data_IF_483433971008
#
_entry.id   IF_483433971008
#
_cell.length_a   1.000
_cell.length_b   1.000
_cell.length_c   1.000
_cell.angle_alpha   90.00
_cell.angle_beta   90.00
_cell.angle_gamma   90.00
#
_symmetry.space_group_name_H-M   'P 1'
#
loop_
_entity.id
_entity.type
_entity.pdbx_description
1 polymer ?
#
# COMPACT_ATOMS: atom_id res chain seq x y z
N UNK A 1 -38.43 2.07 16.92
CA UNK A 1 -38.29 0.88 15.06
C UNK A 1 -37.24 0.48 14.94
N UNK A 2 -37.24 -0.77 14.84
CA UNK A 2 -36.68 -1.75 14.14
C UNK A 2 -35.92 -1.69 12.95
N UNK A 3 -35.33 -2.03 11.67
CA UNK A 3 -34.76 -2.34 10.66
C UNK A 3 -33.68 -1.93 10.13
N UNK A 4 -32.89 -2.01 9.62
CA UNK A 4 -32.39 -3.56 9.44
C UNK A 4 -30.74 -3.74 8.58
N UNK A 5 -29.71 -4.02 9.26
CA UNK A 5 -28.59 -4.42 8.75
C UNK A 5 -29.27 -5.88 7.89
N UNK A 6 -28.92 -5.74 6.66
CA UNK A 6 -29.16 -6.88 5.42
C UNK A 6 -27.82 -7.66 5.84
N UNK A 7 -27.87 -9.05 6.07
CA UNK A 7 -26.78 -9.99 5.82
C UNK A 7 -26.32 -10.05 4.62
N UNK A 8 -24.86 -9.14 3.78
CA UNK A 8 -24.58 -9.91 2.91
C UNK A 8 -24.19 -11.53 2.60
N UNK A 9 -24.99 -11.83 1.08
CA UNK A 9 -25.20 -13.12 0.91
C UNK A 9 -23.73 -13.39 0.15
N UNK A 10 -23.27 -15.23 0.24
CA UNK A 10 -22.46 -15.44 -0.18
C UNK A 10 -22.28 -15.65 -1.58
N UNK A 11 -21.00 -14.69 -2.12
CA UNK A 11 -20.21 -14.34 -3.66
C UNK A 11 -18.89 -14.44 -3.61
N UNK A 12 -18.27 -14.12 -2.70
CA UNK A 12 -16.48 -14.33 -2.41
C UNK A 12 -15.76 -15.14 -2.73
N UNK A 13 -16.20 -17.05 -2.30
CA UNK A 13 -15.32 -17.95 -2.37
C UNK A 13 -14.11 -17.92 -3.81
N UNK A 14 -14.90 -17.06 -4.60
CA UNK A 14 -14.49 -17.77 -5.99
C UNK A 14 -13.43 -16.24 -6.47
N UNK A 15 -13.70 -14.91 -5.80
CA UNK A 15 -12.97 -14.12 -6.25
C UNK A 15 -11.36 -14.16 -5.54
N UNK A 16 -11.54 -14.07 -3.88
CA UNK A 16 -10.36 -14.23 -3.01
C UNK A 16 -9.61 -15.73 -3.46
N UNK A 17 -9.90 -17.01 -3.19
CA UNK A 17 -8.89 -17.74 -4.00
C UNK A 17 -8.18 -17.25 -5.57
N UNK A 18 -8.91 -16.40 -6.34
CA UNK A 18 -8.12 -15.72 -7.42
C UNK A 18 -6.95 -14.44 -7.15
N UNK A 19 -7.08 -13.90 -6.05
CA UNK A 19 -6.34 -13.06 -5.68
C UNK A 19 -5.25 -13.56 -4.86
N UNK A 20 -5.28 -14.89 -4.20
CA UNK A 20 -4.55 -15.64 -3.33
C UNK A 20 -3.44 -16.25 -4.33
N UNK A 21 -4.23 -16.25 -5.80
CA UNK A 21 -3.10 -17.56 -6.65
C UNK A 21 -2.35 -16.33 -7.68
N UNK A 22 -3.04 -15.35 -7.36
CA UNK A 22 -1.94 -14.11 -8.32
C UNK A 22 -0.87 -13.54 -7.57
N UNK A 23 -0.90 -13.63 -6.39
CA UNK A 23 0.57 -13.68 -5.38
C UNK A 23 1.16 -14.81 -5.73
N UNK A 24 0.73 -15.95 -5.33
CA UNK A 24 1.70 -17.37 -5.64
C UNK A 24 2.52 -16.89 -6.90
N UNK A 25 1.96 -17.10 -8.30
CA UNK A 25 2.09 -16.63 -9.50
C UNK A 25 3.39 -15.50 -9.88
N UNK A 26 3.16 -14.48 -8.62
CA UNK A 26 4.52 -13.79 -8.46
C UNK A 26 5.71 -14.17 -7.99
N UNK A 27 5.83 -15.53 -7.50
CA UNK A 27 7.56 -15.82 -7.32
C UNK A 27 8.41 -16.58 -7.93
N UNK A 28 7.60 -17.06 -8.72
CA UNK A 28 8.51 -18.29 -9.84
C UNK A 28 8.32 -17.70 -11.32
N UNK A 29 9.19 -17.13 -11.60
CA UNK A 29 10.09 -16.44 -12.66
C UNK A 29 10.92 -17.15 -13.33
N UNK A 30 10.83 -18.81 -13.69
CA UNK A 30 12.20 -19.10 -14.27
C UNK A 30 12.00 -18.73 -15.66
N UNK A 31 13.70 -17.65 -16.09
CA UNK A 31 13.89 -17.01 -17.60
C UNK A 31 14.02 -18.75 -18.38
N UNK A 32 13.34 -19.02 -19.05
CA UNK A 32 13.28 -19.76 -20.36
C UNK A 32 13.42 -18.96 -21.17
N UNK A 33 14.43 -18.93 -21.95
CA UNK A 33 14.83 -18.38 -23.45
C UNK A 33 13.95 -19.05 -24.66
N UNK A 34 13.61 -18.94 -25.49
CA UNK A 34 13.24 -19.52 -26.24
C UNK A 34 12.56 -18.58 -27.61
N UNK A 35 12.93 -18.87 -28.75
CA UNK A 35 13.19 -18.08 -30.06
C UNK A 35 11.96 -18.11 -30.75
N UNK A 36 11.75 -17.01 -31.60
CA UNK A 36 10.75 -17.39 -32.83
C UNK A 36 9.16 -16.76 -32.54
N UNK A 37 8.69 -15.56 -33.08
CA UNK A 37 7.73 -15.29 -33.95
C UNK A 37 7.59 -13.54 -33.90
N UNK A 38 7.37 -13.20 -35.20
CA UNK A 38 7.39 -11.98 -35.34
C UNK A 38 6.29 -11.33 -35.20
N UNK A 39 5.74 -10.99 -34.33
CA UNK A 39 4.75 -9.87 -33.83
C UNK A 39 4.69 -9.25 -32.60
N UNK A 40 6.10 -8.75 -32.66
CA UNK A 40 6.43 -8.25 -31.18
C UNK A 40 5.97 -6.82 -30.41
N UNK A 41 4.60 -7.12 -29.68
CA UNK A 41 3.76 -5.86 -29.03
C UNK A 41 5.24 -5.42 -28.24
N UNK A 42 5.57 -4.58 -28.40
CA UNK A 42 6.19 -4.08 -27.96
C UNK A 42 5.98 -3.84 -26.71
N UNK A 43 6.96 -4.32 -25.25
CA UNK A 43 6.61 -4.04 -23.96
C UNK A 43 7.52 -3.01 -23.74
N UNK A 44 6.59 -1.45 -23.04
CA UNK A 44 6.93 -0.21 -22.86
C UNK A 44 8.21 0.10 -22.19
N UNK A 45 9.36 0.41 -23.38
CA UNK A 45 11.05 -0.45 -23.19
C UNK A 45 11.42 1.13 -22.46
N UNK A 46 10.63 1.18 -21.75
CA UNK A 46 10.86 2.78 -21.07
C UNK A 46 11.12 2.84 -19.49
N UNK A 47 12.15 2.67 -18.99
CA UNK A 47 12.48 2.68 -17.34
C UNK A 47 11.39 3.23 -16.33
N UNK A 48 10.91 4.69 -16.40
CA UNK A 48 9.78 5.16 -16.21
C UNK A 48 8.38 4.25 -15.67
N UNK A 49 7.95 3.61 -17.35
CA UNK A 49 6.86 2.86 -17.23
C UNK A 49 7.06 1.09 -16.33
N UNK A 50 8.16 0.37 -16.18
CA UNK A 50 8.41 -0.28 -14.92
C UNK A 50 8.34 -0.11 -13.89
N UNK A 51 9.21 1.34 -13.50
CA UNK A 51 8.95 1.97 -12.63
C UNK A 51 7.49 1.68 -11.67
N UNK A 52 6.49 2.63 -12.37
CA UNK A 52 5.37 2.81 -12.14
C UNK A 52 4.38 1.12 -12.32
N UNK A 53 4.98 0.36 -13.24
CA UNK A 53 4.20 -1.06 -12.83
C UNK A 53 4.64 -1.72 -11.59
N UNK A 54 6.32 -1.27 -11.14
CA UNK A 54 6.58 -1.96 -9.98
C UNK A 54 5.50 -0.98 -8.76
N UNK A 55 5.41 0.41 -8.54
CA UNK A 55 4.49 0.77 -7.74
C UNK A 55 3.06 0.38 -7.84
N UNK A 56 2.78 0.50 -9.10
CA UNK A 56 0.88 -0.76 -8.96
C UNK A 56 0.87 -1.81 -8.47
N UNK A 57 2.40 -2.37 -8.69
CA UNK A 57 2.06 -4.29 -8.06
C UNK A 57 1.94 -4.30 -6.33
N UNK A 58 3.13 -3.05 -5.80
CA UNK A 58 3.23 -2.89 -4.30
C UNK A 58 2.30 -2.05 -4.06
N UNK A 59 1.56 -0.88 -4.36
CA UNK A 59 0.46 -0.90 -4.39
C UNK A 59 -1.19 -1.80 -3.66
N UNK A 60 -0.84 -2.62 -4.96
CA UNK A 60 -1.74 -3.74 -4.30
C UNK A 60 -1.30 -4.71 -3.04
N UNK A 61 -0.13 -4.70 -3.01
CA UNK A 61 -0.01 -5.85 -1.60
C UNK A 61 -0.69 -4.49 -0.42
N UNK A 62 -0.69 -3.29 -0.68
CA UNK A 62 -0.84 -2.38 0.44
C UNK A 62 -2.21 -2.28 1.12
N UNK A 63 -2.96 -1.93 -0.49
CA UNK A 63 -4.11 -2.64 -0.14
C UNK A 63 -4.89 -3.83 0.42
N UNK A 64 -4.30 -4.73 -0.10
CA UNK A 64 -4.69 -5.86 0.82
C UNK A 64 -4.15 -5.81 2.45
N UNK A 65 -2.91 -5.45 2.71
CA UNK A 65 -2.42 -5.50 4.35
C UNK A 65 -3.63 -4.33 4.85
N UNK A 66 -3.95 -2.99 4.21
CA UNK A 66 -5.50 -2.20 4.92
C UNK A 66 -6.25 -2.56 4.70
N UNK A 67 -6.85 -3.94 3.71
CA UNK A 67 -8.40 -4.92 3.97
C UNK A 67 -8.20 -5.27 5.20
N UNK A 68 -7.18 -5.93 5.44
CA UNK A 68 -7.00 -7.19 6.57
C UNK A 68 -7.17 -6.26 7.74
N UNK A 69 -6.55 -5.20 8.30
CA UNK A 69 -6.57 -3.97 9.06
C UNK A 69 -7.69 -3.81 9.28
N UNK A 70 -8.68 -2.93 8.20
CA UNK A 70 -10.02 -2.36 8.20
C UNK A 70 -11.10 -3.05 8.30
N UNK A 71 -11.24 -4.32 8.07
CA UNK A 71 -12.41 -5.52 7.73
C UNK A 71 -11.97 -6.47 8.75
N UNK A 72 -11.18 -7.56 8.45
CA UNK A 72 -10.77 -8.72 9.52
C UNK A 72 -10.34 -8.55 10.52
N UNK A 73 -9.23 -7.80 11.06
CA UNK A 73 -8.87 -7.45 12.15
C UNK A 73 -9.65 -6.35 12.54
N UNK A 74 -10.28 -5.58 12.40
CA UNK A 74 -12.24 -4.92 12.72
C UNK A 74 -12.80 -5.98 13.36
N UNK A 75 -13.44 -6.78 12.48
CA UNK A 75 -14.09 -7.83 13.23
C UNK A 75 -14.14 -8.32 14.38
N UNK A 76 -12.44 -8.64 14.80
CA UNK A 76 -12.10 -9.12 16.06
C UNK A 76 -12.46 -8.50 17.37
N UNK A 77 -12.62 -7.21 17.20
CA UNK A 77 -13.07 -6.39 18.42
C UNK A 77 -14.55 -6.20 18.57
N UNK A 78 -15.23 -6.38 19.68
CA UNK A 78 -16.45 -6.33 20.50
C UNK A 78 -17.37 -5.08 20.09
N UNK A 79 -18.13 -5.28 20.10
CA UNK A 79 -18.66 -3.58 19.78
C UNK A 79 -18.91 -2.81 21.12
N UNK A 80 -18.89 -3.13 22.08
CA UNK A 80 -18.44 -2.26 23.25
C UNK A 80 -17.18 -1.80 23.48
N UNK A 81 -16.20 -2.78 22.97
CA UNK A 81 -14.79 -2.22 23.16
C UNK A 81 -14.59 -1.16 22.16
N UNK A 82 -15.03 -1.22 20.88
CA UNK A 82 -14.84 0.22 20.16
C UNK A 82 -15.46 1.27 20.66
N UNK A 83 -16.69 1.31 21.32
CA UNK A 83 -17.52 2.15 22.14
C UNK A 83 -17.18 3.15 22.99
N UNK A 84 -16.36 1.82 23.73
CA UNK A 84 -15.49 2.77 25.33
C UNK A 84 -14.06 2.51 24.84
N UNK A 85 -13.38 2.20 23.89
CA UNK A 85 -12.23 1.79 23.52
C UNK A 85 -11.36 3.75 22.58
N UNK A 86 -11.37 4.53 23.45
CA UNK A 86 -10.93 5.76 22.34
C UNK A 86 -10.04 5.44 21.03
N UNK A 87 -8.69 4.77 21.96
CA UNK A 87 -7.35 4.87 20.95
C UNK A 87 -7.86 3.51 19.73
N UNK A 88 -8.57 2.45 20.48
CA UNK A 88 -9.25 1.38 19.41
C UNK A 88 -9.77 1.80 18.57
N UNK A 89 -11.14 3.12 18.39
CA UNK A 89 -12.16 3.09 17.26
C UNK A 89 -11.06 4.48 16.68
N UNK A 90 -10.45 5.18 17.08
CA UNK A 90 -9.06 6.25 16.62
C UNK A 90 -8.30 5.11 15.83
N UNK A 91 -8.07 4.13 15.94
CA UNK A 91 -7.00 3.16 14.90
C UNK A 91 -7.94 2.89 13.56
N UNK A 92 -9.35 2.36 13.80
CA UNK A 92 -9.78 2.47 12.74
C UNK A 92 -10.34 3.71 11.80
N UNK A 93 -10.32 4.97 12.54
CA UNK A 93 -11.01 5.87 12.15
C UNK A 93 -9.76 6.70 11.16
N UNK A 94 -8.20 6.05 11.92
CA UNK A 94 -6.96 6.42 11.37
C UNK A 94 -6.81 5.74 9.51
N UNK A 95 -7.28 4.04 9.83
CA UNK A 95 -6.86 2.94 8.70
C UNK A 95 -7.70 3.52 7.45
N UNK A 96 -9.09 4.00 7.85
CA UNK A 96 -10.03 3.84 6.71
C UNK A 96 -9.56 5.31 5.79
N UNK A 97 -9.06 6.02 6.39
CA UNK A 97 -8.76 6.92 4.75
C UNK A 97 -7.69 6.79 4.25
N UNK A 98 -6.70 5.79 5.05
CA UNK A 98 -5.42 5.25 4.25
C UNK A 98 -6.07 4.43 3.27
N UNK A 99 -6.98 3.39 3.41
CA UNK A 99 -7.47 2.32 2.78
C UNK A 99 -8.21 2.66 1.39
N UNK A 100 -8.99 3.84 1.67
CA UNK A 100 -9.81 4.81 0.82
C UNK A 100 -8.97 5.46 -0.24
N UNK A 101 -7.51 6.23 0.16
CA UNK A 101 -6.75 6.70 -0.29
C UNK A 101 -5.84 5.41 -1.84
N UNK A 102 -5.44 5.01 -0.69
CA UNK A 102 -5.29 3.64 -1.46
C UNK A 102 -5.59 2.68 -2.76
N UNK A 103 -7.09 2.71 -2.19
CA UNK A 103 -7.61 2.10 -3.37
C UNK A 103 -8.36 2.79 -4.43
N UNK A 104 -7.81 4.04 -4.26
CA UNK A 104 -8.35 5.58 -5.52
C UNK A 104 -6.70 5.29 -6.17
N UNK A 105 -5.86 5.67 -5.67
CA UNK A 105 -4.03 4.87 -5.94
C UNK A 105 -4.05 4.16 -7.17
N UNK A 106 -4.99 3.03 -6.68
CA UNK A 106 -4.58 2.10 -7.19
C UNK A 106 -5.23 2.01 -8.22
N UNK A 107 -6.61 2.44 -8.47
CA UNK A 107 -7.52 2.69 -9.84
C UNK A 107 -6.94 4.24 -10.51
N UNK A 108 -6.21 5.30 -10.70
CA UNK A 108 -5.73 5.88 -10.86
C UNK A 108 -4.31 5.49 -11.61
N UNK A 109 -3.97 4.52 -10.98
CA UNK A 109 -2.28 3.49 -11.31
C UNK A 109 -2.57 3.07 -12.82
N UNK A 110 -3.56 2.19 -12.74
CA UNK A 110 -3.90 1.24 -13.70
C UNK A 110 -4.32 1.63 -15.00
N UNK A 111 -5.57 2.38 -14.63
CA UNK A 111 -6.28 3.59 -15.63
C UNK A 111 -4.92 4.23 -16.58
N UNK A 112 -3.88 4.98 -15.98
CA UNK A 112 -2.39 5.71 -16.52
C UNK A 112 -1.68 4.42 -17.38
N UNK A 113 -1.20 3.26 -16.87
CA UNK A 113 -0.77 2.34 -17.43
C UNK A 113 -1.36 1.65 -18.26
N UNK A 114 -2.62 1.57 -18.48
CA UNK A 114 -3.61 0.89 -19.36
C UNK A 114 -3.56 2.15 -20.78
N UNK A 115 -3.54 3.26 -20.21
CA UNK A 115 -3.31 4.44 -21.06
C UNK A 115 -2.25 4.52 -21.55
N UNK A 116 -1.21 4.70 -21.19
CA UNK A 116 0.25 4.59 -21.64
C UNK A 116 0.40 2.99 -22.53
N UNK A 117 -0.10 1.63 -22.84
CA UNK A 117 -0.21 0.78 -23.12
C UNK A 117 -0.67 0.63 -24.72
N UNK A 118 -2.44 1.82 -24.29
CA UNK A 118 -2.89 1.91 -25.55
C UNK A 118 -2.39 2.85 -26.59
N UNK A 119 -1.72 4.03 -26.28
CA UNK A 119 -1.11 5.09 -26.85
C UNK A 119 0.08 4.20 -27.59
N UNK A 120 1.01 3.68 -26.84
CA UNK A 120 2.40 2.95 -27.80
C UNK A 120 1.80 2.15 -29.08
N UNK A 121 0.63 1.77 -29.25
CA UNK A 121 -0.30 0.61 -30.05
C UNK A 121 -0.45 1.69 -31.53
N UNK A 122 -0.81 3.16 -31.27
CA UNK A 122 -1.37 3.98 -32.34
C UNK A 122 -0.23 4.99 -32.47
N UNK A 123 0.75 4.32 -33.64
CA UNK A 123 1.51 5.18 -34.22
C UNK A 123 1.54 6.85 -34.81
N UNK A 124 0.55 7.45 -34.59
CA UNK A 124 -0.51 8.50 -35.02
C UNK A 124 -1.28 9.28 -34.28
N UNK A 125 -0.34 9.56 -33.20
CA UNK A 125 -0.64 10.45 -32.19
C UNK A 125 -0.54 10.73 -31.21
N UNK A 126 0.22 11.53 -30.18
CA UNK A 126 0.34 11.51 -28.90
C UNK A 126 0.77 10.76 -27.72
N UNK A 127 1.80 9.91 -28.13
CA UNK A 127 2.29 9.08 -27.46
C UNK A 127 3.02 9.91 -25.83
N UNK A 128 3.33 10.68 -25.82
CA UNK A 128 4.00 11.69 -25.02
C UNK A 128 3.15 12.20 -23.83
N UNK A 129 1.65 12.77 -24.19
CA UNK A 129 0.59 12.66 -23.01
C UNK A 129 0.51 12.53 -21.71
N UNK A 130 0.45 10.85 -21.91
CA UNK A 130 0.21 9.85 -20.83
C UNK A 130 2.01 9.71 -19.92
N UNK A 131 2.98 9.62 -20.76
CA UNK A 131 4.32 9.58 -19.75
C UNK A 131 4.25 10.70 -19.56
N UNK A 132 3.86 12.36 -19.76
CA UNK A 132 3.61 13.52 -19.41
C UNK A 132 3.26 13.58 -18.25
N UNK A 133 2.43 12.96 -17.42
CA UNK A 133 1.44 13.41 -16.61
C UNK A 133 1.52 12.26 -15.88
N UNK A 134 3.02 11.46 -15.49
CA UNK A 134 3.44 10.61 -14.24
C UNK A 134 3.59 11.26 -13.04
N UNK A 135 4.55 12.51 -13.31
CA UNK A 135 5.30 13.68 -12.86
C UNK A 135 3.58 14.07 -11.72
N UNK A 136 2.77 14.86 -12.22
CA UNK A 136 1.81 15.18 -12.02
C UNK A 136 0.74 14.41 -10.37
N UNK A 137 0.53 12.83 -11.48
CA UNK A 137 0.00 12.21 -10.78
C UNK A 137 0.55 11.33 -9.53
N UNK A 138 2.39 11.13 -9.90
CA UNK A 138 2.75 10.97 -8.53
C UNK A 138 2.90 12.46 -7.12
N UNK A 139 2.90 13.40 -7.72
CA UNK A 139 3.39 14.59 -6.81
C UNK A 139 1.59 14.45 -6.06
N UNK A 140 1.03 14.25 -6.41
CA UNK A 140 -0.84 14.57 -6.37
C UNK A 140 -0.96 13.59 -5.28
N UNK A 141 -0.50 12.46 -5.37
CA UNK A 141 -0.87 10.99 -4.93
C UNK A 141 0.35 11.23 -3.36
N UNK A 142 1.48 11.71 -3.39
CA UNK A 142 2.30 12.16 -2.39
C UNK A 142 1.33 13.10 -1.57
N UNK A 143 1.05 14.33 -2.56
CA UNK A 143 0.59 15.54 -1.29
C UNK A 143 -1.34 14.49 -0.56
N UNK A 144 -1.73 13.93 -1.39
CA UNK A 144 -3.01 13.63 -0.47
C UNK A 144 -2.90 12.34 0.07
N UNK A 145 -1.40 11.52 0.28
CA UNK A 145 -1.03 10.89 1.17
C UNK A 145 -0.06 11.13 2.97
N UNK A 146 0.53 12.43 2.49
CA UNK A 146 1.74 12.72 3.97
C UNK A 146 0.40 12.92 4.73
N UNK A 147 -0.41 13.99 5.04
CA UNK A 147 -1.25 14.26 6.08
C UNK A 147 -1.64 13.13 7.09
N UNK A 148 -2.29 11.86 6.12
CA UNK A 148 -3.06 10.75 6.96
C UNK A 148 -2.03 10.03 7.25
N UNK A 149 -0.70 10.09 6.50
CA UNK A 149 0.41 8.81 7.12
C UNK A 149 1.10 9.59 8.34
N UNK A 150 0.98 10.74 8.42
CA UNK A 150 1.62 11.95 9.44
C UNK A 150 0.60 11.48 10.98
N UNK A 151 -0.29 11.78 10.39
CA UNK A 151 -1.66 11.46 11.78
C UNK A 151 -1.02 10.06 12.09
N UNK A 152 -1.61 8.80 11.21
CA UNK A 152 -1.33 7.68 11.34
C UNK A 152 -0.04 6.86 12.41
N UNK A 153 1.21 7.58 11.66
CA UNK A 153 2.73 7.36 12.39
C UNK A 153 2.71 7.71 13.53
N UNK A 154 2.09 9.64 13.72
CA UNK A 154 2.25 9.51 15.65
C UNK A 154 1.39 9.19 16.44
N UNK A 155 -0.03 8.62 16.09
CA UNK A 155 -0.76 7.73 16.81
C UNK A 155 -0.46 6.24 17.34
N UNK A 156 0.05 6.03 16.08
CA UNK A 156 0.36 4.42 16.51
C UNK A 156 1.11 3.68 17.22
N UNK A 157 1.78 4.88 18.46
CA UNK A 157 2.26 3.98 19.76
C UNK A 157 1.55 3.65 20.62
N UNK A 158 0.04 5.03 20.60
CA UNK A 158 -0.94 4.25 21.40
C UNK A 158 -1.95 3.62 20.88
N UNK A 159 -1.93 3.21 19.59
CA UNK A 159 -2.49 1.89 19.50
C UNK A 159 -1.95 0.92 19.37
N UNK A 160 -0.77 0.63 19.08
CA UNK A 160 -0.19 -0.55 19.39
C UNK A 160 -0.21 -1.35 21.35
N UNK A 161 -0.04 0.00 21.78
CA UNK A 161 -0.12 -0.24 23.30
C UNK A 161 -1.51 -0.45 24.15
N UNK A 162 -2.27 0.22 23.17
CA UNK A 162 -4.03 -0.42 23.54
C UNK A 162 -4.42 -1.92 23.26
N UNK A 163 -3.92 -2.23 21.81
CA UNK A 163 -3.83 -3.95 21.09
C UNK A 163 -3.16 -4.86 22.20
N UNK A 164 -2.10 -4.44 22.98
CA UNK A 164 -1.33 -5.05 23.82
C UNK A 164 -1.79 -4.99 25.23
N UNK A 165 -2.47 -3.92 25.47
CA UNK A 165 -3.40 -4.51 26.84
C UNK A 165 -4.33 -5.25 26.63
N UNK A 166 -5.13 -5.27 25.55
CA UNK A 166 -6.11 -5.56 25.30
C UNK A 166 -6.05 -7.42 25.72
N UNK A 167 -4.60 -7.59 24.36
CA UNK A 167 -4.59 -8.97 24.67
C UNK A 167 -4.14 -9.49 25.66
N UNK A 168 -3.43 -8.71 26.60
CA UNK A 168 -2.82 -8.86 27.90
C UNK A 168 -4.15 -9.32 28.91
N UNK A 169 -5.26 -8.28 28.72
CA UNK A 169 -6.48 -8.19 29.72
C UNK A 169 -7.29 -8.73 29.38
N UNK A 170 -7.92 -9.86 27.71
CA UNK A 170 -8.91 -10.21 27.39
C UNK A 170 -8.45 -10.84 26.13
N UNK A 171 -8.44 -12.61 27.16
CA UNK A 171 -8.40 -14.15 26.37
C UNK A 171 -9.05 -14.32 26.08
N UNK A 172 -9.93 -13.54 25.21
CA UNK A 172 -11.26 -14.12 24.51
C UNK A 172 -10.57 -13.49 22.93
N UNK A 173 -10.16 -11.97 22.84
CA UNK A 173 -9.69 -11.03 22.09
C UNK A 173 -8.04 -11.77 21.34
N UNK A 174 -7.28 -12.32 22.58
CA UNK A 174 -5.84 -12.86 22.56
C UNK A 174 -6.19 -13.96 21.80
N UNK A 175 -6.53 -14.92 21.83
CA UNK A 175 -7.12 -16.10 21.46
C UNK A 175 -7.69 -15.80 19.45
N UNK A 176 -9.02 -14.56 19.35
CA UNK A 176 -9.25 -14.66 18.06
C UNK A 176 -7.86 -14.07 17.24
N UNK A 177 -6.89 -12.82 18.04
CA UNK A 177 -6.14 -12.05 17.32
C UNK A 177 -5.25 -13.20 16.86
N UNK A 178 -4.74 -14.24 17.68
CA UNK A 178 -4.03 -15.39 17.12
C UNK A 178 -4.20 -16.11 16.41
N UNK A 179 -5.86 -16.79 16.49
CA UNK A 179 -6.38 -18.27 15.18
C UNK A 179 -6.42 -16.76 14.13
N UNK A 180 -6.87 -15.42 13.76
CA UNK A 180 -6.48 -14.55 12.92
C UNK A 180 -5.40 -14.99 11.99
N UNK A 181 -4.42 -14.32 12.82
CA UNK A 181 -2.68 -14.67 12.21
C UNK A 181 -2.49 -16.13 12.25
N UNK A 182 -3.56 -16.88 12.40
CA UNK A 182 -2.97 -18.78 11.78
C UNK A 182 -3.58 -18.72 10.55
N UNK A 183 -4.10 -17.90 10.19
CA UNK A 183 -5.09 -17.85 8.55
C UNK A 183 -4.22 -17.97 7.87
N UNK A 184 -4.58 -18.78 6.45
CA UNK A 184 -3.13 -18.48 5.34
C UNK A 184 -3.16 -17.33 4.58
N UNK A 185 -4.41 -16.63 4.66
CA UNK A 185 -4.12 -15.12 3.86
C UNK A 185 -3.97 -13.76 4.72
N UNK A 186 -3.41 -14.59 6.23
CA UNK A 186 -2.69 -13.45 7.14
C UNK A 186 -1.34 -14.03 7.49
N UNK A 187 -0.27 -13.84 6.49
CA UNK A 187 0.81 -13.79 6.08
C UNK A 187 1.86 -13.02 7.09
N UNK A 188 1.56 -11.83 7.82
CA UNK A 188 2.20 -11.32 8.75
C UNK A 188 1.20 -11.52 10.59
N UNK A 189 2.00 -11.11 11.36
CA UNK A 189 1.14 -10.96 12.60
C UNK A 189 0.98 -9.38 12.63
N UNK A 190 -0.39 -8.83 13.34
CA UNK A 190 -1.36 -7.73 12.86
C UNK A 190 -0.02 -6.60 13.36
N UNK A 191 0.96 -6.43 14.48
CA UNK A 191 2.04 -5.75 14.72
C UNK A 191 2.93 -5.35 13.31
N UNK A 192 3.19 -6.41 12.66
CA UNK A 192 4.24 -6.58 11.96
C UNK A 192 3.23 -5.73 10.34
N UNK A 193 1.80 -5.93 9.91
CA UNK A 193 1.57 -5.32 9.21
C UNK A 193 0.98 -3.91 9.48
N UNK A 194 0.79 -3.40 10.87
CA UNK A 194 0.96 -1.95 10.86
C UNK A 194 2.17 -1.53 10.65
N UNK A 195 2.82 -1.46 10.97
CA UNK A 195 4.43 -1.06 10.89
C UNK A 195 4.31 -1.41 9.14
N UNK A 196 4.55 -2.06 8.19
CA UNK A 196 4.69 -2.11 7.06
C UNK A 196 4.12 -1.50 6.52
N UNK A 197 2.85 -0.74 7.25
CA UNK A 197 1.98 0.59 6.67
C UNK A 197 2.77 1.55 6.95
N UNK A 198 2.62 1.90 7.99
CA UNK A 198 3.89 3.08 8.65
C UNK A 198 4.70 3.32 8.05
N UNK A 199 5.88 2.15 7.66
CA UNK A 199 6.93 2.12 6.68
C UNK A 199 6.58 2.56 5.02
N UNK A 200 5.31 2.72 4.46
CA UNK A 200 5.30 2.59 3.25
C UNK A 200 6.10 3.89 2.69
N UNK A 201 5.38 4.99 3.17
CA UNK A 201 6.47 5.98 2.47
C UNK A 201 8.08 6.00 2.38
N UNK A 202 8.77 5.23 2.81
CA UNK A 202 10.01 5.02 3.11
C UNK A 202 9.88 4.28 1.90
N UNK A 203 9.44 3.26 1.71
CA UNK A 203 9.18 2.55 0.24
C UNK A 203 9.13 3.59 -1.33
N UNK A 204 8.15 4.30 -0.85
CA UNK A 204 8.17 5.33 -1.91
C UNK A 204 8.93 6.71 -1.99
N UNK A 205 9.68 6.61 -1.28
CA UNK A 205 10.78 7.58 -1.39
C UNK A 205 11.47 6.96 -2.17
N UNK A 206 12.44 5.30 -2.38
CA UNK A 206 13.00 4.42 -2.97
C UNK A 206 12.10 4.41 -4.70
N UNK A 207 11.19 4.02 -4.64
CA UNK A 207 10.46 4.80 -5.56
C UNK A 207 10.70 5.76 -6.82
N UNK A 208 10.60 6.80 -5.86
CA UNK A 208 10.14 8.13 -6.54
C UNK A 208 11.81 8.11 -6.84
N UNK A 209 12.32 8.00 -5.72
CA UNK A 209 14.18 8.05 -6.26
C UNK A 209 14.79 7.45 -7.91
N UNK A 210 14.10 6.50 -7.74
CA UNK A 210 14.68 5.47 -9.06
C UNK A 210 13.91 6.48 -10.42
N UNK A 211 12.55 6.79 -10.07
CA UNK A 211 11.53 7.54 -10.94
C UNK A 211 12.38 8.74 -11.52
N UNK A 212 12.53 9.57 -10.38
CA UNK A 212 13.64 11.02 -10.90
C UNK A 212 14.90 10.39 -12.17
N UNK A 213 15.81 8.97 -11.19
CA UNK A 213 16.83 9.01 -11.93
C UNK A 213 16.42 8.26 -13.59
N UNK A 214 15.47 7.57 -13.20
CA UNK A 214 15.10 6.87 -15.02
C UNK A 214 14.54 8.34 -16.02
N UNK A 215 14.05 9.65 -15.31
CA UNK A 215 13.42 10.34 -15.86
C UNK A 215 14.44 11.58 -16.98
N UNK A 216 15.85 11.68 -15.39
CA UNK A 216 16.70 12.46 -15.88
C UNK A 216 18.06 11.55 -16.99
N UNK A 217 17.83 10.30 -17.11
CA UNK A 217 18.59 9.53 -18.17
C UNK A 217 18.01 9.93 -19.36
N UNK A 218 16.54 9.81 -19.70
CA UNK A 218 15.56 9.73 -20.94
C UNK A 218 16.09 11.02 -21.68
N UNK A 219 16.70 12.11 -20.93
CA UNK A 219 16.47 13.56 -21.64
C UNK A 219 15.35 14.00 -21.58
N UNK A 220 15.22 15.22 -21.13
CA UNK A 220 14.19 16.39 -20.89
C UNK A 220 14.03 17.49 -21.74
N UNK A 221 12.83 17.18 -22.77
CA UNK A 221 12.34 18.32 -23.45
C UNK A 221 11.52 19.22 -22.66
N UNK A 222 11.07 20.33 -23.06
CA UNK A 222 10.33 20.90 -21.79
C UNK A 222 9.34 20.26 -21.26
N UNK A 223 8.50 19.08 -22.11
CA UNK A 223 7.71 18.85 -21.12
C UNK A 223 7.99 17.41 -20.00
N UNK A 224 9.05 16.91 -20.49
CA UNK A 224 9.60 16.02 -19.54
C UNK A 224 10.98 16.67 -18.62
N UNK A 225 10.97 18.11 -18.42
CA UNK A 225 11.38 18.73 -17.74
C UNK A 225 10.11 19.37 -16.46
N UNK A 226 8.83 19.24 -16.98
CA UNK A 226 8.14 19.50 -15.73
C UNK A 226 7.70 18.40 -15.29
N UNK A 227 7.48 17.01 -15.53
CA UNK A 227 7.25 15.96 -14.85
C UNK A 227 8.75 15.91 -14.05
N UNK A 228 9.74 15.95 -14.60
CA UNK A 228 11.14 15.44 -13.64
C UNK A 228 10.69 16.50 -12.37
N UNK A 229 10.18 17.94 -12.63
CA UNK A 229 10.32 18.94 -11.66
C UNK A 229 9.30 18.23 -10.67
N UNK A 230 8.23 17.32 -10.78
CA UNK A 230 6.84 16.96 -10.28
C UNK A 230 7.12 16.25 -9.20
N UNK A 231 8.09 15.16 -9.75
CA UNK A 231 8.72 13.86 -9.37
C UNK A 231 9.82 14.33 -8.88
N UNK A 232 10.62 15.19 -8.49
CA UNK A 232 11.15 15.50 -7.39
C UNK A 232 11.13 15.96 -6.01
N UNK A 233 9.69 17.01 -6.61
CA UNK A 233 9.22 18.08 -5.46
C UNK A 233 8.08 16.73 -4.32
N UNK A 234 8.09 15.42 -5.20
CA UNK A 234 7.43 14.53 -4.58
C UNK A 234 7.70 13.88 -3.92
N UNK A 235 9.52 13.92 -4.56
CA UNK A 235 10.59 13.07 -3.64
C UNK A 235 11.21 13.85 -2.74
N UNK A 236 11.47 15.05 -2.63
CA UNK A 236 11.69 15.95 -1.35
C UNK A 236 10.18 15.88 -0.14
N UNK A 237 9.35 16.11 -0.83
CA UNK A 237 8.18 15.94 0.33
C UNK A 237 8.15 14.78 0.96
N UNK A 238 8.16 13.32 0.44
CA UNK A 238 8.36 11.76 1.22
C UNK A 238 9.36 12.17 1.47
N UNK A 239 10.50 12.46 1.16
CA UNK A 239 12.06 12.40 1.86
C UNK A 239 12.54 13.19 3.58
N UNK A 240 11.19 14.47 3.23
CA UNK A 240 11.38 15.33 4.47
C UNK A 240 10.23 14.75 5.69
N UNK A 241 8.94 14.21 4.85
CA UNK A 241 8.24 13.25 6.07
C UNK A 241 9.14 12.03 7.01
N UNK A 242 9.99 11.37 5.87
CA UNK A 242 10.71 10.49 6.49
C UNK A 242 11.40 10.73 7.60
N UNK A 243 12.47 11.83 6.95
CA UNK A 243 13.26 12.44 8.13
C UNK A 243 12.17 12.78 9.74
N UNK A 244 11.23 13.21 9.24
CA UNK A 244 10.57 13.81 10.84
C UNK A 244 9.88 13.01 11.35
N UNK A 245 9.46 11.72 10.75
CA UNK A 245 9.15 10.26 11.60
C UNK A 245 9.65 9.37 11.76
N UNK A 246 11.11 9.42 11.57
CA UNK A 246 11.94 8.27 11.52
C UNK A 246 12.44 7.48 12.90
N UNK A 247 12.25 8.35 14.39
CA UNK A 247 12.05 8.37 15.63
C UNK A 247 11.58 7.70 15.80
N UNK A 248 9.83 8.10 15.64
CA UNK A 248 8.72 7.15 15.99
C UNK A 248 8.55 5.99 15.46
N UNK A 249 8.98 5.59 13.78
CA UNK A 249 8.95 4.20 13.41
C UNK A 249 10.13 3.64 13.94
N UNK A 250 11.05 3.89 14.30
CA UNK A 250 12.23 3.36 15.13
C UNK A 250 11.85 2.75 16.32
N UNK A 251 10.85 3.61 17.17
CA UNK A 251 10.38 3.44 18.72
C UNK A 251 9.09 2.63 18.34
N UNK A 252 8.22 2.44 17.27
CA UNK A 252 7.52 1.22 16.96
C UNK A 252 8.00 0.12 16.72
N UNK A 253 9.29 -0.15 16.10
CA UNK A 253 9.77 -1.27 15.18
C UNK A 253 10.18 -2.03 16.33
N UNK A 254 10.69 -1.54 17.39
CA UNK A 254 11.38 -1.50 18.57
C UNK A 254 10.30 -1.88 19.64
N UNK A 255 8.83 -1.32 19.86
CA UNK A 255 7.75 -2.11 20.43
C UNK A 255 7.60 -3.41 19.99
N UNK A 256 7.01 -3.18 18.95
CA UNK A 256 6.88 -4.33 18.20
C UNK A 256 7.69 -5.58 18.46
N UNK A 257 9.12 -5.71 18.13
CA UNK A 257 9.59 -6.47 18.78
C UNK A 257 9.76 -7.15 19.95
N UNK A 258 9.70 -6.14 21.43
CA UNK A 258 9.57 -6.03 22.23
C UNK A 258 8.17 -6.90 22.39
N UNK A 259 6.93 -7.12 22.11
CA UNK A 259 5.96 -7.35 22.11
C UNK A 259 6.38 -9.23 21.39
N UNK A 260 6.76 -9.39 20.65
CA UNK A 260 7.02 -10.59 20.05
C UNK A 260 8.21 -11.40 20.87
N UNK A 261 9.31 -11.01 21.52
CA UNK A 261 9.93 -11.58 22.29
C UNK A 261 9.56 -11.84 23.82
N UNK A 262 8.12 -11.02 24.20
CA UNK A 262 7.65 -11.51 25.33
C UNK A 262 6.32 -13.05 25.38
N UNK A 263 6.30 -12.98 24.09
CA UNK A 263 5.52 -13.96 23.63
C UNK A 263 5.55 -15.14 23.22
N UNK A 264 7.24 -15.11 23.44
CA UNK A 264 8.04 -16.50 22.93
C UNK A 264 8.62 -17.02 24.15
N UNK A 265 8.49 -16.40 25.66
CA UNK A 265 8.96 -16.26 27.10
C UNK A 265 8.71 -17.23 28.01
#
# INVERSE_FOLDING_TARGET
SRSAFKPYNNRSDSVEASECAILKSACDIEIETDDANPMKIQTPNSRPYHILKELLMTERTTLFDLKLLVQDFYRLFPQHVLTSGRALSELFNALKPLYDFHRSLLNDLDTKLTNWESSMGNCKGNTNSDQLRVGDLLLCAVHNALHQYRSFVQQMPIFLAAIDELSRTNQAFANALRSMEEEPFCYLAINHLMLKVANRMVAWQNILGRMVAALLEEGTDTAGASQLSNSRVALEKVASFNSETELTRDGLANFVKLVELEKEL
#
